data_IF_409259360940
#
_entry.id   IF_409259360940
#
_cell.length_a   1.000
_cell.length_b   1.000
_cell.length_c   1.000
_cell.angle_alpha   90.00
_cell.angle_beta   90.00
_cell.angle_gamma   90.00
#
_symmetry.space_group_name_H-M   'P 1'
#
loop_
_entity.id
_entity.type
_entity.pdbx_description
1 polymer ?
#
# COMPACT_ATOMS: atom_id res chain seq x y z
N UNK A 1 8.21 19.46 18.26
CA UNK A 1 9.62 18.90 17.12
C UNK A 1 8.69 18.98 16.08
N UNK A 2 9.00 19.86 15.08
CA UNK A 2 8.49 20.33 13.78
C UNK A 2 9.42 19.10 13.21
N UNK A 3 8.23 18.52 12.71
CA UNK A 3 9.21 17.22 11.25
C UNK A 3 8.89 18.19 9.96
N UNK A 4 9.82 18.13 9.44
CA UNK A 4 10.28 18.79 7.90
C UNK A 4 9.36 18.14 6.78
N UNK A 5 8.68 18.65 6.45
CA UNK A 5 8.04 17.90 4.79
C UNK A 5 9.22 16.37 4.28
N UNK A 6 10.33 17.38 4.30
CA UNK A 6 11.32 16.60 4.21
C UNK A 6 11.71 14.43 4.33
N UNK A 7 11.09 14.80 5.86
CA UNK A 7 11.46 13.91 6.52
C UNK A 7 10.20 12.84 6.95
N UNK A 8 9.04 13.13 6.22
CA UNK A 8 7.99 12.73 6.01
C UNK A 8 8.05 11.77 4.56
N UNK A 9 8.70 11.96 3.92
CA UNK A 9 9.66 10.78 2.94
C UNK A 9 9.69 9.73 3.16
N UNK A 10 11.08 9.77 4.32
CA UNK A 10 11.58 8.90 4.42
C UNK A 10 11.11 7.78 5.55
N UNK A 11 10.22 8.02 6.34
CA UNK A 11 9.40 7.67 7.39
C UNK A 11 8.68 5.77 6.43
N UNK A 12 9.11 5.15 7.48
CA UNK A 12 9.58 3.31 6.60
C UNK A 12 7.78 3.44 7.38
N UNK A 13 7.65 2.33 6.55
CA UNK A 13 5.97 1.87 6.83
C UNK A 13 5.85 0.09 6.78
N UNK A 14 5.52 -0.69 7.57
CA UNK A 14 5.28 -1.78 7.55
C UNK A 14 3.62 -2.46 6.98
N UNK A 15 4.14 -2.88 5.02
CA UNK A 15 2.97 -2.62 4.49
C UNK A 15 2.72 -4.76 4.04
N UNK A 16 1.25 -5.06 4.33
CA UNK A 16 0.77 -5.99 3.99
C UNK A 16 0.18 -5.37 2.07
N UNK A 17 1.63 -6.43 1.55
CA UNK A 17 1.16 -6.32 0.01
C UNK A 17 -0.20 -6.87 -0.36
N UNK A 18 -1.08 -7.79 0.05
CA UNK A 18 -2.21 -8.34 0.14
C UNK A 18 -3.08 -6.97 0.10
N UNK A 19 -3.31 -6.73 0.83
CA UNK A 19 -4.21 -6.09 1.67
C UNK A 19 -4.28 -4.63 1.50
N UNK A 20 -2.94 -3.89 1.47
CA UNK A 20 -2.73 -2.44 1.52
C UNK A 20 -2.92 -1.79 2.56
N UNK A 21 -2.49 -2.32 3.82
CA UNK A 21 -3.20 -1.92 4.95
C UNK A 21 -1.10 -1.84 5.25
N UNK A 22 -0.61 -0.71 5.92
CA UNK A 22 0.78 0.01 6.57
C UNK A 22 0.49 0.63 8.01
N UNK A 23 1.09 0.12 8.67
CA UNK A 23 1.70 0.35 9.75
C UNK A 23 3.52 1.23 9.99
N UNK A 24 3.35 2.47 10.20
CA UNK A 24 4.70 3.62 10.65
C UNK A 24 5.47 3.20 11.45
N UNK A 25 6.90 2.67 10.84
CA UNK A 25 7.80 2.27 11.67
C UNK A 25 8.05 3.87 12.74
N UNK A 26 7.52 3.98 13.77
CA UNK A 26 8.35 4.93 14.53
C UNK A 26 8.38 4.32 15.49
N UNK A 27 9.50 5.14 16.22
CA UNK A 27 10.04 4.81 17.34
C UNK A 27 9.60 5.00 18.65
N UNK A 28 8.50 3.89 19.22
CA UNK A 28 7.75 3.90 20.12
C UNK A 28 7.63 2.60 21.04
N UNK A 29 7.48 3.27 22.44
CA UNK A 29 7.83 1.73 23.26
C UNK A 29 7.20 1.18 23.30
N UNK A 30 5.13 0.76 22.53
CA UNK A 30 4.49 0.31 21.89
C UNK A 30 4.96 -0.09 21.10
N UNK A 31 5.49 -0.02 20.02
CA UNK A 31 6.18 -0.01 18.24
C UNK A 31 6.10 -1.80 18.31
N UNK A 32 6.62 -2.46 19.29
CA UNK A 32 6.82 -4.15 19.17
C UNK A 32 5.76 -4.61 19.53
N UNK A 33 5.44 -4.11 19.93
CA UNK A 33 3.25 -4.61 20.52
C UNK A 33 2.82 -4.56 18.79
N UNK A 34 2.51 -3.36 18.65
CA UNK A 34 1.88 -3.23 17.34
C UNK A 34 2.57 -3.68 16.27
N UNK A 35 3.55 -3.81 15.83
CA UNK A 35 4.72 -4.63 15.04
C UNK A 35 3.61 -5.95 15.40
N UNK A 36 4.01 -6.63 16.21
CA UNK A 36 3.18 -8.15 16.32
C UNK A 36 2.09 -8.12 16.10
N UNK A 37 1.11 -7.41 16.73
CA UNK A 37 -0.22 -7.35 16.68
C UNK A 37 -0.63 -7.46 15.08
N UNK A 38 0.24 -6.57 14.09
CA UNK A 38 -0.10 -6.38 12.68
C UNK A 38 0.45 -7.86 12.16
N UNK A 39 1.80 -8.23 12.42
CA UNK A 39 2.07 -9.35 11.92
C UNK A 39 0.80 -10.27 12.07
N UNK A 40 0.58 -10.96 13.18
CA UNK A 40 -0.46 -11.60 13.40
C UNK A 40 -2.21 -11.46 12.75
N UNK A 41 -2.32 -10.51 12.27
CA UNK A 41 -3.54 -9.78 11.54
C UNK A 41 -3.59 -10.24 10.49
N UNK A 42 -2.23 -10.32 10.01
CA UNK A 42 -1.48 -10.75 8.23
C UNK A 42 -0.84 -12.05 8.21
N UNK A 43 -1.28 -12.77 9.03
CA UNK A 43 -0.72 -14.13 8.73
C UNK A 43 -0.84 -14.49 7.25
N UNK A 44 0.29 -15.31 7.33
CA UNK A 44 0.53 -15.72 5.60
C UNK A 44 0.95 -14.51 4.42
N UNK A 45 0.48 -13.13 4.47
CA UNK A 45 -0.11 -12.79 4.00
C UNK A 45 1.96 -11.99 3.80
N UNK A 46 2.28 -11.59 2.45
CA UNK A 46 3.61 -10.48 1.85
C UNK A 46 3.76 -9.49 2.83
N UNK A 47 4.39 -9.33 3.56
CA UNK A 47 4.67 -8.19 4.06
C UNK A 47 5.83 -7.55 3.63
N UNK A 48 6.44 -6.01 3.27
CA UNK A 48 7.30 -5.59 2.98
C UNK A 48 7.27 -4.32 3.61
N UNK A 49 8.52 -3.61 3.65
CA UNK A 49 8.59 -2.52 4.62
C UNK A 49 9.23 -1.76 3.13
N UNK A 50 8.52 -0.37 3.44
CA UNK A 50 8.46 0.83 2.24
C UNK A 50 8.35 1.99 2.92
N UNK A 51 8.84 3.01 2.61
CA UNK A 51 9.33 4.76 2.28
C UNK A 51 7.59 5.22 2.15
N UNK A 52 7.45 6.09 2.74
CA UNK A 52 5.97 6.99 2.76
C UNK A 52 5.91 7.59 1.20
N UNK A 53 6.82 7.81 0.81
CA UNK A 53 7.66 7.88 -0.90
C UNK A 53 7.32 6.91 -1.95
N UNK A 54 8.07 5.91 -1.64
CA UNK A 54 8.00 4.07 -2.03
C UNK A 54 5.91 3.82 -2.57
N UNK A 55 5.38 4.14 -0.71
CA UNK A 55 3.74 4.15 -0.66
C UNK A 55 3.01 4.74 -1.67
N UNK A 56 3.95 6.52 -1.61
CA UNK A 56 2.55 6.97 -2.20
C UNK A 56 2.78 6.87 -4.46
N UNK A 57 3.76 6.27 -4.55
CA UNK A 57 4.14 6.07 -5.92
C UNK A 57 3.27 4.03 -5.67
N UNK A 58 3.31 3.24 -4.98
CA UNK A 58 2.73 2.15 -5.51
C UNK A 58 1.06 2.44 -5.23
N UNK A 59 0.85 3.87 -4.66
CA UNK A 59 -0.76 3.72 -4.68
C UNK A 59 -0.92 4.81 -6.10
N UNK A 60 -0.45 5.10 -6.32
CA UNK A 60 -0.61 5.78 -8.12
C UNK A 60 -0.30 4.76 -8.99
N UNK A 61 0.28 4.03 -9.20
CA UNK A 61 0.23 2.72 -10.07
C UNK A 61 -1.04 1.99 -9.88
N UNK A 62 -1.15 1.57 -8.67
CA UNK A 62 -2.20 1.00 -8.19
C UNK A 62 -3.19 1.72 -9.08
N UNK A 63 -3.83 2.75 -8.78
CA UNK A 63 -4.80 3.67 -9.00
C UNK A 63 -5.09 3.97 -10.74
N UNK A 64 -3.79 3.37 -11.30
CA UNK A 64 -3.46 3.51 -12.87
C UNK A 64 -4.02 2.53 -13.25
N UNK A 65 -3.62 1.25 -12.51
CA UNK A 65 -3.87 0.21 -13.01
C UNK A 65 -5.45 -0.17 -12.76
N UNK A 66 -6.32 0.16 -11.59
CA UNK A 66 -7.80 -0.19 -11.66
C UNK A 66 -8.41 0.72 -13.45
N UNK A 67 -7.60 2.24 -12.94
CA UNK A 67 -7.68 2.70 -14.19
C UNK A 67 -7.98 1.85 -15.62
N UNK A 68 -6.72 1.25 -16.05
CA UNK A 68 -6.34 0.64 -17.32
C UNK A 68 -7.71 -1.19 -17.02
N UNK A 69 -8.28 -1.60 -15.83
CA UNK A 69 -8.68 -3.03 -15.66
C UNK A 69 -10.17 -2.43 -15.77
N UNK A 70 -11.02 -1.06 -14.88
CA UNK A 70 -12.10 -0.91 -15.73
C UNK A 70 -12.40 -0.25 -17.40
N UNK A 71 -11.38 0.33 -17.87
CA UNK A 71 -11.83 0.25 -19.56
C UNK A 71 -11.34 -0.90 -20.58
N UNK A 72 -10.52 -1.80 -19.77
CA UNK A 72 -10.43 -3.33 -20.51
C UNK A 72 -11.75 -3.99 -20.13
N UNK A 73 -12.77 -3.75 -18.87
CA UNK A 73 -13.92 -3.94 -18.55
C UNK A 73 -14.47 -4.12 -19.65
N UNK A 74 -14.93 -2.65 -19.99
CA UNK A 74 -15.38 -1.53 -21.07
C UNK A 74 -14.98 -2.55 -22.32
N UNK A 75 -13.99 -2.36 -22.90
CA UNK A 75 -13.77 -2.93 -24.32
C UNK A 75 -13.98 -4.73 -24.06
N UNK A 76 -14.29 -5.42 -23.13
CA UNK A 76 -14.76 -6.71 -23.15
C UNK A 76 -15.97 -6.75 -23.25
N UNK A 77 -16.79 -5.59 -22.81
CA UNK A 77 -18.16 -5.47 -23.35
C UNK A 77 -18.55 -4.99 -24.76
N UNK A 78 -17.60 -3.85 -24.87
CA UNK A 78 -17.80 -3.61 -26.34
C UNK A 78 -17.08 -4.82 -27.04
N UNK A 79 -16.27 -5.37 -27.24
CA UNK A 79 -16.01 -7.10 -27.96
C UNK A 79 -17.54 -8.28 -27.93
N UNK A 80 -17.84 -8.08 -26.89
CA UNK A 80 -19.33 -8.72 -26.63
C UNK A 80 -20.51 -8.16 -27.72
N UNK A 81 -20.36 -7.03 -27.67
CA UNK A 81 -21.68 -6.24 -28.56
C UNK A 81 -21.46 -6.44 -30.26
N UNK A 82 -20.39 -6.86 -30.21
CA UNK A 82 -19.62 -6.90 -31.91
C UNK A 82 -19.55 -8.08 -32.57
N UNK A 83 -19.91 -9.77 -31.80
CA UNK A 83 -20.06 -10.87 -32.15
C UNK A 83 -21.03 -10.93 -32.15
#
# INVERSE_FOLDING_TARGET
MMIKVADVHEIKHLVCLRCGWGLPLVPSKRFIELEREFRKQHEGHTLCVLTTAELHELGEKRAELRKYANKSKGWAKVNKELV
#
